data_IF_285260491010
#
_entry.id   IF_285260491010
#
_cell.length_a   1.000
_cell.length_b   1.000
_cell.length_c   1.000
_cell.angle_alpha   90.00
_cell.angle_beta   90.00
_cell.angle_gamma   90.00
#
_symmetry.space_group_name_H-M   'P 1'
#
loop_
_entity.id
_entity.type
_entity.pdbx_description
1 polymer ?
#
# COMPACT_ATOMS: atom_id res chain seq x y z
N UNK A 1 -21.22 -4.56 14.34
CA UNK A 1 -19.81 -5.44 15.24
C UNK A 1 -19.02 -5.23 13.79
N UNK A 2 -17.86 -4.15 14.03
CA UNK A 2 -16.67 -4.60 13.16
C UNK A 2 -15.58 -6.00 13.90
N UNK A 3 -15.71 -6.63 13.14
CA UNK A 3 -15.26 -8.08 13.49
C UNK A 3 -13.76 -7.74 13.80
N UNK A 4 -13.20 -6.77 12.80
CA UNK A 4 -11.59 -6.94 13.05
C UNK A 4 -11.13 -5.40 12.94
N UNK A 5 -10.32 -5.03 13.71
CA UNK A 5 -9.52 -3.75 13.48
C UNK A 5 -8.70 -3.30 12.50
N UNK A 6 -9.00 -3.35 11.23
CA UNK A 6 -7.99 -3.47 9.99
C UNK A 6 -7.41 -2.00 10.33
N UNK A 7 -5.98 -2.14 10.74
CA UNK A 7 -5.10 -0.57 10.69
C UNK A 7 -3.98 -0.47 9.53
N UNK A 8 -4.64 0.28 8.59
CA UNK A 8 -3.46 1.01 7.21
C UNK A 8 -4.01 2.24 7.05
N UNK A 9 -2.27 2.88 7.08
CA UNK A 9 -2.20 3.75 6.68
C UNK A 9 -2.17 4.16 5.02
N UNK A 10 -3.03 5.54 4.77
CA UNK A 10 -2.66 6.15 3.37
C UNK A 10 -1.27 7.21 3.54
N UNK A 11 -0.17 7.10 2.45
CA UNK A 11 1.15 7.56 2.33
C UNK A 11 0.94 8.16 0.92
N UNK A 12 0.98 9.64 0.77
CA UNK A 12 1.21 10.43 -0.67
C UNK A 12 2.43 11.06 -0.29
N UNK A 13 3.06 10.94 -1.85
CA UNK A 13 3.90 11.31 -2.43
C UNK A 13 4.95 10.66 -1.68
N UNK A 14 5.01 9.08 -1.87
CA UNK A 14 6.11 8.43 -1.40
C UNK A 14 7.48 8.52 -2.15
N UNK A 15 7.55 9.25 -3.49
CA UNK A 15 8.50 9.76 -4.35
C UNK A 15 9.38 8.27 -4.72
N UNK A 16 9.13 7.08 -4.45
CA UNK A 16 9.33 6.14 -5.02
C UNK A 16 9.03 5.92 -6.52
N UNK A 17 10.03 5.06 -7.49
CA UNK A 17 9.67 4.55 -8.47
C UNK A 17 9.11 2.90 -8.74
N UNK A 18 8.43 2.90 -9.82
CA UNK A 18 7.89 1.99 -9.79
C UNK A 18 6.49 1.33 -8.52
N UNK A 19 6.38 0.00 -8.49
CA UNK A 19 5.39 -0.81 -7.71
C UNK A 19 6.37 -1.95 -7.05
N UNK A 20 5.76 -2.05 -6.07
CA UNK A 20 7.00 -3.02 -4.57
C UNK A 20 6.07 -3.13 -3.43
N UNK A 21 6.35 -4.33 -2.54
CA UNK A 21 6.14 -4.43 -1.08
C UNK A 21 7.54 -4.54 -0.42
N UNK A 22 7.03 -4.08 0.62
CA UNK A 22 8.31 -4.27 1.32
C UNK A 22 8.15 -4.35 3.02
N UNK A 23 8.46 -5.14 3.58
CA UNK A 23 8.46 -5.45 5.24
C UNK A 23 9.78 -4.31 5.91
N UNK A 24 8.96 -3.28 6.61
CA UNK A 24 9.11 -2.26 7.17
C UNK A 24 9.59 -2.23 8.79
N UNK A 25 9.63 -1.47 9.79
CA UNK A 25 9.64 -1.96 11.10
C UNK A 25 8.16 -2.58 11.73
N UNK A 26 9.13 -3.31 12.83
CA UNK A 26 7.97 -4.54 13.40
C UNK A 26 7.25 -5.00 12.68
N UNK A 27 7.34 -5.64 11.22
CA UNK A 27 6.67 -6.16 10.46
C UNK A 27 5.63 -5.53 9.71
N UNK A 28 5.64 -4.40 9.47
CA UNK A 28 4.77 -3.58 8.69
C UNK A 28 5.13 -3.75 7.14
N UNK A 29 3.86 -4.14 6.67
CA UNK A 29 3.54 -3.98 5.07
C UNK A 29 3.56 -2.66 4.68
N UNK A 30 4.70 -2.51 3.82
CA UNK A 30 4.60 -1.12 2.93
C UNK A 30 4.76 -1.38 1.71
N UNK A 31 3.63 -0.84 0.73
CA UNK A 31 3.32 -1.46 -0.66
C UNK A 31 2.96 0.00 -1.16
N UNK A 32 3.58 0.07 -2.18
CA UNK A 32 3.53 1.52 -3.26
C UNK A 32 3.36 1.17 -4.74
N UNK A 33 2.53 2.64 -5.21
CA UNK A 33 2.68 2.91 -6.77
C UNK A 33 3.53 4.32 -7.09
N UNK A 34 4.48 4.37 -7.40
CA UNK A 34 5.00 5.36 -8.34
C UNK A 34 5.24 5.22 -9.46
N UNK A 35 5.55 6.65 -9.54
CA UNK A 35 6.10 6.88 -11.08
C UNK A 35 7.09 5.62 -11.90
N UNK A 36 7.05 5.61 -13.35
CA UNK A 36 7.61 4.42 -13.69
C UNK A 36 8.82 5.17 -14.32
N UNK A 37 9.58 3.77 -14.31
CA UNK A 37 11.59 4.27 -15.00
C UNK A 37 11.30 5.22 -16.16
N UNK A 38 11.90 6.39 -16.23
CA UNK A 38 12.38 7.26 -16.96
C UNK A 38 11.15 8.49 -16.97
N UNK A 39 10.42 8.28 -15.93
CA UNK A 39 9.61 9.93 -15.60
C UNK A 39 10.49 10.87 -14.37
N UNK A 40 10.32 11.97 -14.87
CA UNK A 40 11.16 13.10 -14.14
C UNK A 40 10.28 13.62 -12.99
N UNK A 41 8.86 13.43 -12.95
CA UNK A 41 7.91 13.89 -11.61
C UNK A 41 8.14 12.35 -10.99
N UNK A 42 8.10 12.62 -9.35
CA UNK A 42 8.26 11.53 -8.34
C UNK A 42 7.00 11.48 -7.68
N UNK A 43 5.86 11.73 -8.36
CA UNK A 43 4.52 11.21 -7.64
C UNK A 43 4.05 10.05 -6.97
N UNK A 44 3.45 9.40 -5.95
CA UNK A 44 3.35 8.03 -5.36
C UNK A 44 2.89 7.82 -4.49
N UNK A 45 1.67 7.03 -4.43
CA UNK A 45 1.03 6.96 -3.16
C UNK A 45 1.21 5.58 -2.84
N UNK A 46 0.62 5.36 -0.89
CA UNK A 46 1.40 3.82 -0.94
C UNK A 46 0.51 3.73 0.60
N UNK A 47 0.38 2.47 0.95
CA UNK A 47 -0.07 1.77 1.77
C UNK A 47 0.97 0.96 3.19
N UNK A 48 0.67 1.77 4.37
CA UNK A 48 1.58 0.97 5.41
C UNK A 48 0.08 0.26 6.56
N UNK A 49 0.62 -1.21 6.21
CA UNK A 49 -0.17 -1.88 6.56
C UNK A 49 0.20 -2.92 8.14
N UNK A 50 -0.44 -2.69 9.36
CA UNK A 50 -0.07 -3.47 10.04
C UNK A 50 -0.20 -5.09 10.01
N UNK A 51 1.26 -5.49 10.90
CA UNK A 51 1.06 -7.34 10.28
C UNK A 51 -0.31 -8.27 10.51
N UNK A 52 -1.04 -7.68 11.45
CA UNK A 52 -2.02 -8.22 11.96
C UNK A 52 -3.76 -7.96 11.09
N UNK A 53 -3.25 -6.86 10.16
CA UNK A 53 -4.06 -6.84 9.09
C UNK A 53 -3.65 -7.31 7.69
N UNK A 54 -2.33 -7.47 7.61
CA UNK A 54 -1.52 -7.93 6.26
C UNK A 54 -2.91 -9.65 6.23
N UNK A 55 -2.95 -10.21 6.44
CA UNK A 55 -3.90 -11.21 6.71
C UNK A 55 -5.01 -11.73 6.23
N UNK A 56 -5.65 -10.39 6.53
CA UNK A 56 -7.07 -9.96 5.55
C UNK A 56 -6.86 -9.03 4.33
N UNK A 57 -5.65 -9.12 3.78
CA UNK A 57 -5.88 -8.14 2.48
C UNK A 57 -6.14 -9.75 1.53
N UNK A 58 -6.84 -9.65 0.35
CA UNK A 58 -6.97 -10.20 -0.42
C UNK A 58 -5.87 -9.95 -2.21
N UNK A 59 -6.18 -9.03 -2.02
CA UNK A 59 -5.43 -8.16 -3.41
C UNK A 59 -4.97 -6.52 -3.19
N UNK A 60 -3.89 -6.52 -3.77
CA UNK A 60 -3.24 -5.57 -3.79
C UNK A 60 -3.60 -5.21 -5.62
N UNK A 61 -4.29 -3.65 -6.22
CA UNK A 61 -4.17 -3.56 -7.22
C UNK A 61 -3.31 -2.13 -7.47
N UNK A 62 -2.34 -1.92 -8.17
CA UNK A 62 -1.47 -0.94 -8.27
C UNK A 62 -2.20 0.40 -9.74
N UNK A 63 -3.24 0.67 -9.78
CA UNK A 63 -4.22 1.23 -10.94
C UNK A 63 -3.17 2.64 -11.40
N UNK A 64 -2.50 3.22 -10.62
CA UNK A 64 -1.52 4.66 -11.02
C UNK A 64 -0.70 4.77 -9.73
N UNK A 65 0.12 6.24 -10.43
CA UNK A 65 0.92 6.73 -9.15
C UNK A 65 0.29 7.52 -8.03
N UNK A 66 -1.16 7.97 -8.20
CA UNK A 66 -2.32 8.55 -7.10
C UNK A 66 -2.83 7.27 -6.84
N UNK A 67 -3.25 6.05 -7.20
CA UNK A 67 -4.56 5.38 -6.63
C UNK A 67 -3.95 3.81 -6.61
N UNK A 68 -4.04 3.40 -5.95
CA UNK A 68 -3.87 1.73 -5.00
C UNK A 68 -5.17 1.38 -4.53
N UNK A 69 -5.93 0.22 -4.84
CA UNK A 69 -6.89 -0.13 -4.02
C UNK A 69 -6.51 -1.76 -3.49
N UNK A 70 -6.98 -1.51 -2.20
CA UNK A 70 -6.86 -2.96 -1.76
C UNK A 70 -8.09 -3.67 -1.11
N UNK A 71 -7.77 -4.79 -1.35
CA UNK A 71 -9.41 -5.58 -1.31
C UNK A 71 -9.23 -6.34 0.09
N UNK A 72 -10.18 -6.39 0.55
CA UNK A 72 -9.98 -6.92 2.37
C UNK A 72 -10.99 -8.02 1.91
N UNK A 73 -11.12 -9.25 3.14
CA UNK A 73 -11.81 -10.47 3.31
C UNK A 73 -13.20 -9.27 3.82
N UNK A 74 -14.26 -9.01 3.59
CA UNK A 74 -15.05 -8.63 4.59
C UNK A 74 -15.72 -9.75 5.75
N UNK A 75 -15.43 -8.46 7.21
CA UNK A 75 -15.47 -9.31 8.51
C UNK A 75 -17.07 -9.03 8.53
#
# INVERSE_FOLDING_TARGET
>A
MIKHKITIMGVADTRRKGQGIKKIHKDFIFTWRGTQPGETNKHGVGFVIAPAAAKYILEIEYTSERIIHIRTVQG
#
